data_IF_109125001577
#
_entry.id   IF_109125001577
#
_cell.length_a   1.000
_cell.length_b   1.000
_cell.length_c   1.000
_cell.angle_alpha   90.00
_cell.angle_beta   90.00
_cell.angle_gamma   90.00
#
_symmetry.space_group_name_H-M   'P 1'
#
loop_
_entity.id
_entity.type
_entity.pdbx_description
1 polymer ?
#
# COMPACT_ATOMS: atom_id res chain seq x y z
N UNK A 1 -14.77 -11.13 -2.74
CA UNK A 1 -13.72 -10.59 -3.26
C UNK A 1 -13.17 -9.13 -2.30
N UNK A 2 -11.48 -9.23 -1.56
CA UNK A 2 -11.61 -8.37 -1.04
C UNK A 2 -11.19 -6.98 -1.74
N UNK A 3 -11.69 -5.69 -1.64
CA UNK A 3 -11.58 -5.27 -1.66
C UNK A 3 -10.57 -3.96 -0.92
N UNK A 4 -9.35 -3.87 -1.08
CA UNK A 4 -7.81 -3.37 -0.96
C UNK A 4 -7.54 -1.63 -1.73
N UNK A 5 -7.44 -1.18 -0.47
CA UNK A 5 -7.32 0.34 -1.15
C UNK A 5 -5.90 0.39 -0.49
N UNK A 6 -5.29 0.91 -1.31
CA UNK A 6 -3.37 1.39 -1.04
C UNK A 6 -3.35 2.33 -1.49
N UNK A 7 -2.92 3.02 -0.49
CA UNK A 7 -2.56 4.40 -0.68
C UNK A 7 -0.94 4.76 -0.78
N UNK A 8 -0.79 4.53 -2.01
CA UNK A 8 0.07 4.59 -3.06
C UNK A 8 -0.22 4.41 -4.39
N UNK A 9 0.29 5.72 -5.60
CA UNK A 9 -0.10 5.14 -7.05
C UNK A 9 1.71 4.42 -6.85
N UNK A 10 2.73 4.23 -6.75
CA UNK A 10 3.87 3.66 -6.99
C UNK A 10 3.50 2.68 -7.60
N UNK A 11 3.53 1.89 -8.89
CA UNK A 11 3.82 0.80 -9.24
C UNK A 11 4.35 -0.39 -8.23
N UNK A 12 5.98 -0.16 -8.15
CA UNK A 12 6.18 -1.34 -7.18
C UNK A 12 5.69 -1.76 -5.93
N UNK A 13 5.23 -0.80 -4.96
CA UNK A 13 4.36 -0.83 -3.89
C UNK A 13 3.16 -1.30 -4.49
N UNK A 14 2.03 -1.20 -5.05
CA UNK A 14 1.24 -1.99 -5.62
C UNK A 14 1.69 -3.39 -5.76
N UNK A 15 2.16 -3.35 -6.22
CA UNK A 15 2.23 -5.12 -7.10
C UNK A 15 3.54 -5.81 -5.73
N UNK A 16 4.06 -5.18 -4.92
CA UNK A 16 4.21 -6.07 -3.43
C UNK A 16 3.10 -6.23 -2.40
N UNK A 17 2.15 -5.21 -2.63
CA UNK A 17 0.68 -5.67 -2.04
C UNK A 17 0.28 -6.81 -2.68
N UNK A 18 -0.32 -6.45 -3.82
CA UNK A 18 -0.90 -7.86 -4.72
C UNK A 18 -0.67 -9.13 -4.34
N UNK A 19 0.73 -9.28 -4.57
CA UNK A 19 1.32 -10.60 -4.46
C UNK A 19 1.37 -11.32 -2.84
N UNK A 20 1.41 -10.38 -2.04
CA UNK A 20 1.40 -10.87 -0.42
C UNK A 20 -0.28 -11.39 -0.52
N UNK A 21 -0.98 -10.30 -1.05
CA UNK A 21 -2.23 -10.53 -1.05
C UNK A 21 -3.08 -12.06 -1.42
N UNK A 22 -2.19 -12.40 -2.66
CA UNK A 22 -2.55 -13.35 -3.29
C UNK A 22 -1.87 -14.57 -2.98
N UNK A 23 -0.65 -14.33 -2.16
CA UNK A 23 0.11 -15.49 -1.68
C UNK A 23 -1.07 -16.05 -0.26
N UNK A 24 -1.53 -15.41 0.42
CA UNK A 24 -2.19 -15.32 2.17
C UNK A 24 -3.89 -15.91 1.62
N UNK A 25 -4.26 -14.89 0.62
CA UNK A 25 -5.86 -15.17 0.69
C UNK A 25 -6.52 -15.73 -0.87
N UNK A 26 -5.22 -16.34 -1.80
CA UNK A 26 -5.34 -16.94 -3.13
C UNK A 26 -5.77 -15.93 -3.95
N UNK A 27 -5.41 -16.28 -5.06
CA UNK A 27 -5.23 -15.74 -6.54
C UNK A 27 -6.77 -15.62 -6.72
N UNK A 28 -6.90 -13.93 -7.14
CA UNK A 28 -7.88 -13.34 -8.04
C UNK A 28 -8.78 -13.40 -6.58
N UNK A 29 -8.49 -13.26 -5.02
CA UNK A 29 -9.28 -12.98 -4.08
C UNK A 29 -9.62 -11.89 -3.62
N UNK A 30 -8.10 -10.68 -4.59
CA UNK A 30 -8.39 -9.74 -4.30
C UNK A 30 -8.46 -8.75 -5.35
N UNK A 31 -8.97 -7.38 -4.90
CA UNK A 31 -8.82 -5.97 -5.81
C UNK A 31 -8.25 -5.03 -5.59
N UNK A 32 -7.03 -4.08 -6.35
CA UNK A 32 -6.43 -3.37 -5.64
C UNK A 32 -6.85 -1.99 -5.84
N UNK A 33 -7.20 -0.67 -5.22
CA UNK A 33 -7.49 0.21 -5.40
C UNK A 33 -6.55 1.23 -4.95
N UNK A 34 -6.04 2.07 -6.13
CA UNK A 34 -4.94 2.94 -5.86
C UNK A 34 -5.03 4.06 -5.67
N UNK A 35 -4.88 4.67 -4.59
CA UNK A 35 -5.34 6.07 -4.02
C UNK A 35 -3.83 6.70 -4.15
N UNK A 36 -4.11 8.07 -4.79
CA UNK A 36 -2.78 9.34 -3.76
C UNK A 36 -3.78 10.02 -2.72
N UNK A 37 -3.20 10.00 -1.86
CA UNK A 37 -3.46 10.40 -0.71
C UNK A 37 -2.32 11.42 0.54
N UNK A 38 -2.44 12.01 1.03
CA UNK A 38 -0.97 13.20 1.98
C UNK A 38 -0.72 12.18 3.02
N UNK A 39 0.35 12.09 3.77
CA UNK A 39 0.39 11.48 4.87
C UNK A 39 0.72 12.86 6.17
N UNK A 40 0.44 13.56 5.71
CA UNK A 40 0.34 14.90 6.67
C UNK A 40 2.42 15.23 7.17
N UNK A 41 3.06 14.16 6.61
CA UNK A 41 4.51 14.68 7.06
C UNK A 41 5.65 14.76 5.31
N UNK A 42 6.43 15.17 5.34
CA UNK A 42 7.03 14.97 4.20
C UNK A 42 7.49 13.71 3.64
N UNK A 43 7.56 14.17 2.50
CA UNK A 43 7.84 12.33 1.32
C UNK A 43 8.58 11.42 2.05
N UNK A 44 9.96 11.69 2.51
CA UNK A 44 11.03 11.21 3.09
C UNK A 44 11.14 11.78 4.57
N UNK A 45 10.34 10.87 5.65
CA UNK A 45 10.59 11.78 7.19
C UNK A 45 11.73 10.67 7.74
N UNK A 46 12.52 11.56 8.77
CA UNK A 46 13.76 11.23 9.59
C UNK A 46 13.38 10.10 10.22
N UNK A 47 13.82 9.10 10.58
CA UNK A 47 13.97 7.98 11.85
C UNK A 47 12.52 7.36 11.90
N UNK A 48 12.60 6.34 12.07
CA UNK A 48 11.30 4.96 12.54
C UNK A 48 9.92 5.88 13.02
N UNK A 49 9.90 6.48 13.97
CA UNK A 49 8.96 6.89 14.92
C UNK A 49 8.25 8.16 13.44
N UNK A 50 9.04 9.22 12.93
CA UNK A 50 8.46 9.95 11.78
C UNK A 50 7.74 9.15 10.64
N UNK A 51 8.44 8.40 10.08
CA UNK A 51 8.30 6.92 8.88
C UNK A 51 7.10 6.50 9.09
N UNK A 52 6.79 6.05 10.40
CA UNK A 52 5.33 5.04 10.86
C UNK A 52 4.29 5.78 11.04
N UNK A 53 4.58 7.27 11.44
CA UNK A 53 3.41 8.49 11.38
C UNK A 53 2.90 8.90 10.11
N UNK A 54 3.30 8.71 9.52
CA UNK A 54 3.06 8.73 8.19
C UNK A 54 2.21 7.54 7.30
#
# INVERSE_FOLDING_TARGET
MHHVVSATTNPAKIQAILQAFNEIFGEGSCHIESVAVESGVPEQPFGSEETRAG
#
